data_IF_871668069887
#
_entry.id   IF_871668069887
#
_cell.length_a   1.000
_cell.length_b   1.000
_cell.length_c   1.000
_cell.angle_alpha   90.00
_cell.angle_beta   90.00
_cell.angle_gamma   90.00
#
_symmetry.space_group_name_H-M   'P 1'
#
loop_
_entity.id
_entity.type
_entity.pdbx_description
1 polymer ?
#
# COMPACT_ATOMS: atom_id res chain seq x y z
N UNK A 1 -33.61 41.74 14.63
CA UNK A 1 -33.35 40.55 15.05
C UNK A 1 -33.33 40.32 16.04
N UNK A 2 -33.83 40.65 17.22
CA UNK A 2 -33.46 40.17 18.90
C UNK A 2 -33.73 39.54 19.10
N UNK A 3 -35.32 39.05 18.62
CA UNK A 3 -36.18 37.38 19.20
C UNK A 3 -35.36 36.19 18.85
N UNK A 4 -34.02 36.41 17.56
CA UNK A 4 -33.52 35.15 17.29
C UNK A 4 -32.22 34.57 18.09
N UNK A 5 -31.79 35.90 18.97
CA UNK A 5 -30.66 36.54 19.75
C UNK A 5 -31.44 35.39 20.91
N UNK A 6 -32.36 35.78 21.25
CA UNK A 6 -32.84 35.32 22.59
C UNK A 6 -33.32 34.27 22.97
N UNK A 7 -33.44 33.58 21.54
CA UNK A 7 -33.98 32.27 21.10
C UNK A 7 -32.71 31.18 21.38
N UNK A 8 -31.20 31.70 20.71
CA UNK A 8 -30.48 31.17 20.91
C UNK A 8 -29.65 31.53 22.47
N UNK A 9 -29.65 32.62 22.97
CA UNK A 9 -29.01 32.88 24.17
C UNK A 9 -30.03 31.52 25.42
N UNK A 10 -31.01 31.52 25.40
CA UNK A 10 -32.03 30.57 26.02
C UNK A 10 -31.36 29.06 26.00
N UNK A 11 -31.32 28.36 24.52
CA UNK A 11 -30.71 27.82 24.42
C UNK A 11 -29.34 27.51 24.68
N UNK A 12 -28.57 28.08 24.74
CA UNK A 12 -26.83 28.35 25.41
C UNK A 12 -27.50 27.82 27.10
N UNK A 13 -27.77 29.06 27.60
CA UNK A 13 -28.17 28.79 29.25
C UNK A 13 -28.90 27.46 29.46
N UNK A 14 -29.83 26.83 28.57
CA UNK A 14 -30.10 25.94 29.08
C UNK A 14 -29.75 24.33 28.78
N UNK A 15 -28.70 24.83 28.16
CA UNK A 15 -27.54 23.70 27.46
C UNK A 15 -26.38 23.61 28.60
N UNK A 16 -25.98 24.89 29.08
CA UNK A 16 -25.07 25.12 30.38
C UNK A 16 -25.61 24.65 31.74
N UNK A 17 -26.90 24.70 32.15
CA UNK A 17 -27.77 24.16 33.05
C UNK A 17 -27.69 22.62 32.98
N UNK A 18 -28.00 22.15 31.55
CA UNK A 18 -28.12 20.92 31.57
C UNK A 18 -26.62 20.00 31.93
N UNK A 19 -25.49 20.54 31.26
CA UNK A 19 -24.19 20.15 31.23
C UNK A 19 -23.79 20.60 32.94
N UNK A 20 -23.99 21.56 33.81
CA UNK A 20 -23.72 21.61 34.99
C UNK A 20 -24.34 20.32 36.15
N UNK A 21 -25.92 20.12 35.79
CA UNK A 21 -26.62 19.03 36.37
C UNK A 21 -25.63 17.85 36.09
N UNK A 22 -25.20 17.39 34.64
CA UNK A 22 -24.58 16.14 34.35
C UNK A 22 -23.01 15.93 35.26
N UNK A 23 -22.70 17.35 35.55
CA UNK A 23 -21.20 17.34 36.20
C UNK A 23 -21.91 17.27 37.54
N UNK A 24 -22.49 18.01 38.40
CA UNK A 24 -22.90 17.60 39.45
C UNK A 24 -23.29 16.17 40.34
N UNK A 25 -24.21 15.05 38.84
CA UNK A 25 -24.51 13.81 39.24
C UNK A 25 -23.07 12.77 38.59
N UNK A 26 -22.27 13.44 38.08
CA UNK A 26 -21.38 12.15 37.91
C UNK A 26 -20.32 12.27 39.23
N UNK A 27 -20.02 13.47 39.75
CA UNK A 27 -19.56 13.71 40.96
C UNK A 27 -19.93 13.10 41.90
N UNK A 28 -21.58 13.37 41.88
CA UNK A 28 -22.00 12.23 42.88
C UNK A 28 -21.95 10.49 42.19
N UNK A 29 -21.32 10.18 41.72
CA UNK A 29 -20.95 8.75 40.87
C UNK A 29 -22.14 8.22 40.06
N UNK A 30 -23.00 9.22 39.74
CA UNK A 30 -24.55 8.54 39.04
C UNK A 30 -23.77 8.11 37.77
N UNK A 31 -24.28 7.10 37.03
CA UNK A 31 -23.83 6.89 35.46
C UNK A 31 -24.88 7.83 34.67
N UNK A 32 -24.79 8.89 34.18
CA UNK A 32 -25.23 10.11 33.70
C UNK A 32 -25.15 9.95 32.02
N UNK A 33 -25.73 8.63 31.24
CA UNK A 33 -25.75 8.31 29.89
C UNK A 33 -24.82 7.92 29.59
N UNK A 34 -24.72 7.25 27.99
CA UNK A 34 -24.01 7.09 27.25
C UNK A 34 -24.03 5.23 27.61
N UNK A 35 -23.46 4.40 26.37
CA UNK A 35 -23.57 2.97 26.24
C UNK A 35 -22.54 2.38 27.41
N UNK A 36 -22.79 1.59 28.38
CA UNK A 36 -22.14 0.54 28.96
C UNK A 36 -21.26 0.18 28.63
N UNK A 37 -19.83 0.05 28.96
CA UNK A 37 -18.60 -0.48 28.63
C UNK A 37 -19.16 -2.09 28.74
N UNK A 38 -18.12 -3.01 28.70
CA UNK A 38 -18.17 -4.33 28.43
C UNK A 38 -17.67 -4.77 30.27
N UNK A 39 -19.03 -5.50 30.45
CA UNK A 39 -18.68 -5.91 31.52
C UNK A 39 -20.01 -5.40 33.01
N UNK A 40 -20.57 -4.54 32.34
CA UNK A 40 -21.70 -3.88 32.97
C UNK A 40 -22.97 -3.81 32.13
N UNK A 41 -23.94 -3.68 33.26
CA UNK A 41 -25.24 -3.56 32.42
C UNK A 41 -25.73 -2.33 33.49
N UNK A 42 -26.65 -1.55 32.64
CA UNK A 42 -27.00 -0.44 33.42
C UNK A 42 -28.86 -1.02 34.18
N UNK A 43 -29.01 -0.71 35.27
CA UNK A 43 -29.97 -0.58 36.06
C UNK A 43 -30.32 0.44 36.77
N UNK A 44 -31.43 1.11 36.82
CA UNK A 44 -31.90 2.41 37.34
C UNK A 44 -30.85 3.64 37.37
N UNK A 45 -29.98 3.60 36.65
CA UNK A 45 -29.20 4.61 35.87
C UNK A 45 -27.93 4.28 36.70
N UNK A 46 -27.44 3.36 37.35
CA UNK A 46 -26.35 2.60 37.52
C UNK A 46 -25.81 1.31 37.26
N UNK A 47 -24.32 1.34 36.91
CA UNK A 47 -23.83 0.31 36.23
C UNK A 47 -23.56 -1.08 37.03
N UNK A 48 -24.54 -1.76 37.22
CA UNK A 48 -24.16 -2.96 37.77
C UNK A 48 -23.28 -4.33 36.74
N UNK A 49 -22.40 -4.56 37.42
CA UNK A 49 -21.16 -5.71 37.09
C UNK A 49 -22.31 -7.04 36.77
N UNK A 50 -21.87 -7.70 35.21
CA UNK A 50 -22.64 -8.63 34.71
C UNK A 50 -21.28 -9.82 34.88
N UNK A 51 -21.59 -10.62 35.52
CA UNK A 51 -20.54 -11.87 35.95
C UNK A 51 -19.69 -12.32 34.63
N UNK A 52 -19.94 -12.67 34.03
CA UNK A 52 -19.60 -13.52 32.72
C UNK A 52 -19.25 -12.69 31.49
N UNK A 53 -19.33 -10.85 31.56
CA UNK A 53 -18.70 -9.87 30.74
C UNK A 53 -17.30 -9.52 31.31
N UNK A 54 -17.93 -9.66 32.98
CA UNK A 54 -16.60 -9.17 33.98
C UNK A 54 -15.10 -9.92 33.68
N UNK A 55 -15.88 -11.22 34.08
CA UNK A 55 -14.76 -12.50 33.63
C UNK A 55 -13.92 -12.14 32.62
N UNK A 56 -14.68 -11.82 31.40
CA UNK A 56 -13.68 -11.34 30.14
C UNK A 56 -12.92 -10.33 30.50
N UNK A 57 -13.83 -9.30 30.83
CA UNK A 57 -13.06 -8.35 31.32
C UNK A 57 -11.22 -8.45 32.17
N UNK A 58 -11.60 -9.17 33.13
CA UNK A 58 -10.11 -9.68 33.80
C UNK A 58 -9.57 -10.61 33.01
N UNK A 59 -9.57 -11.20 32.05
CA UNK A 59 -8.90 -12.00 31.62
C UNK A 59 -8.00 -11.59 30.21
N UNK A 60 -9.15 -10.50 29.78
CA UNK A 60 -8.03 -9.17 28.64
C UNK A 60 -7.12 -8.33 29.85
N UNK A 61 -7.42 -8.54 31.14
CA UNK A 61 -6.45 -7.75 31.36
C UNK A 61 -5.08 -8.59 31.88
N UNK A 62 -5.47 -9.69 32.66
CA UNK A 62 -4.25 -10.64 32.70
C UNK A 62 -3.26 -10.88 31.77
N UNK A 63 -4.11 -11.03 30.56
CA UNK A 63 -3.51 -11.72 29.45
C UNK A 63 -2.51 -10.36 28.54
N UNK A 64 -2.85 -9.04 28.68
CA UNK A 64 -1.89 -7.84 28.70
C UNK A 64 -0.95 -7.76 29.32
N UNK A 65 -1.53 -7.78 30.79
CA UNK A 65 0.07 -8.07 31.71
C UNK A 65 1.23 -9.28 31.43
N UNK A 66 0.55 -10.62 30.55
CA UNK A 66 1.46 -11.62 30.37
C UNK A 66 1.87 -10.71 28.91
N UNK A 67 1.49 -10.53 27.79
CA UNK A 67 1.84 -10.61 26.51
C UNK A 67 2.14 -8.86 26.48
N UNK A 68 2.19 -8.03 26.99
CA UNK A 68 2.66 -6.43 26.52
C UNK A 68 2.57 -5.91 25.96
N UNK A 69 1.60 -6.25 24.64
CA UNK A 69 1.33 -5.84 23.42
C UNK A 69 0.02 -5.78 23.07
N UNK A 70 -0.65 -4.68 22.79
CA UNK A 70 -2.06 -4.48 22.22
C UNK A 70 -2.36 -5.38 21.07
N UNK A 71 -1.35 -5.68 19.86
CA UNK A 71 -1.38 -6.23 18.80
C UNK A 71 -1.78 -7.78 19.51
N UNK A 72 -0.64 -8.07 19.98
CA UNK A 72 -0.68 -9.55 20.56
C UNK A 72 -1.74 -9.49 21.46
N UNK A 73 -2.45 -8.93 22.04
CA UNK A 73 -3.41 -9.26 22.62
C UNK A 73 -4.84 -9.08 22.07
N UNK A 74 -5.28 -8.25 20.45
CA UNK A 74 -6.06 -8.38 19.32
C UNK A 74 -5.82 -9.59 19.03
N UNK A 75 -4.98 -10.33 18.89
CA UNK A 75 -4.83 -11.45 18.37
C UNK A 75 -5.15 -12.60 19.48
N UNK A 76 -4.32 -13.06 20.21
CA UNK A 76 -5.17 -13.50 21.57
C UNK A 76 -6.63 -13.42 22.04
N UNK A 77 -7.30 -11.83 22.10
CA UNK A 77 -8.87 -11.77 22.30
C UNK A 77 -9.13 -12.82 20.74
N UNK A 78 -9.39 -12.49 19.86
CA UNK A 78 -9.83 -13.05 18.78
C UNK A 78 -9.71 -14.96 18.78
N UNK A 79 -8.87 -15.26 19.02
CA UNK A 79 -7.92 -16.72 19.14
C UNK A 79 -9.14 -17.33 20.26
N UNK A 80 -9.42 -16.73 21.52
CA UNK A 80 -10.43 -16.86 22.65
C UNK A 80 -11.71 -16.28 22.35
N UNK A 81 -12.02 -16.23 21.29
CA UNK A 81 -13.64 -16.10 21.43
C UNK A 81 -13.50 -14.59 21.81
N UNK A 82 -13.43 -13.72 22.31
CA UNK A 82 -13.62 -12.31 22.99
C UNK A 82 -14.08 -11.20 21.86
N UNK A 83 -15.58 -10.66 22.35
CA UNK A 83 -15.70 -9.74 21.32
C UNK A 83 -16.50 -8.40 21.78
N UNK A 84 -17.19 -7.75 21.49
CA UNK A 84 -17.07 -6.44 21.93
C UNK A 84 -19.27 -6.55 22.74
N UNK A 85 -19.40 -5.72 23.58
CA UNK A 85 -20.39 -6.26 24.08
C UNK A 85 -21.82 -6.23 22.82
N UNK A 86 -22.59 -7.21 23.29
CA UNK A 86 -23.41 -7.88 22.16
C UNK A 86 -24.43 -6.21 22.71
N UNK A 87 -25.25 -5.72 22.25
CA UNK A 87 -26.50 -4.63 22.35
C UNK A 87 -27.41 -5.16 21.53
N UNK A 88 -28.91 -5.12 22.35
CA UNK A 88 -30.18 -5.60 21.78
C UNK A 88 -31.39 -4.51 21.68
N UNK A 89 -31.73 -4.02 20.96
CA UNK A 89 -32.37 -3.15 20.74
C UNK A 89 -33.95 -3.82 21.61
N UNK A 90 -35.19 -2.82 21.54
CA UNK A 90 -36.08 -3.06 22.65
C UNK A 90 -36.64 -4.42 21.68
N UNK A 91 -36.67 -4.20 20.03
CA UNK A 91 -36.87 -5.31 19.58
C UNK A 91 -36.48 -6.66 19.40
N UNK A 92 -35.69 -6.81 20.40
CA UNK A 92 -34.45 -8.10 20.32
C UNK A 92 -33.46 -8.10 19.53
N UNK A 93 -33.60 -7.61 18.53
CA UNK A 93 -32.51 -7.30 17.58
C UNK A 93 -30.76 -6.69 18.06
N UNK A 94 -29.90 -7.25 17.40
CA UNK A 94 -28.52 -6.73 17.70
C UNK A 94 -28.55 -5.34 16.84
N UNK A 95 -28.18 -4.24 18.06
CA UNK A 95 -28.04 -3.18 17.50
C UNK A 95 -26.85 -2.67 17.22
N UNK A 96 -25.66 -3.07 18.08
CA UNK A 96 -24.39 -2.55 17.80
C UNK A 96 -23.52 -3.83 18.61
N UNK A 97 -22.48 -3.86 18.27
CA UNK A 97 -21.89 -5.21 19.02
C UNK A 97 -21.80 -5.94 18.32
N UNK A 98 -20.75 -6.81 19.64
CA UNK A 98 -20.65 -8.77 18.96
C UNK A 98 -19.81 -8.98 17.59
N UNK A 99 -18.98 -7.69 17.49
CA UNK A 99 -17.48 -8.11 16.19
C UNK A 99 -16.08 -8.45 17.27
N UNK A 100 -15.22 -8.79 16.44
CA UNK A 100 -13.68 -8.69 17.15
C UNK A 100 -13.87 -7.33 17.72
N UNK A 101 -12.87 -7.73 18.78
CA UNK A 101 -12.03 -6.30 18.84
C UNK A 101 -10.60 -5.97 18.14
N UNK A 102 -11.19 -4.81 17.83
CA UNK A 102 -9.62 -3.99 17.26
C UNK A 102 -8.53 -3.55 18.10
N UNK A 103 -7.35 -3.52 17.78
CA UNK A 103 -6.44 -2.59 18.57
C UNK A 103 -6.74 -1.55 19.10
N UNK A 104 -7.30 -0.25 18.49
CA UNK A 104 -7.95 0.25 19.28
C UNK A 104 -9.03 0.55 20.12
N UNK A 105 -9.90 -0.45 19.98
CA UNK A 105 -10.72 -1.01 21.02
C UNK A 105 -10.37 -1.21 22.02
N UNK A 106 -9.13 -2.41 22.34
CA UNK A 106 -8.76 -2.94 23.12
C UNK A 106 -7.75 -1.71 24.08
N UNK A 107 -7.16 -0.67 22.81
CA UNK A 107 -5.85 0.15 24.07
C UNK A 107 -7.40 1.04 24.44
N UNK A 108 -8.05 1.32 24.34
CA UNK A 108 -9.02 2.36 24.78
C UNK A 108 -9.98 1.44 26.30
N UNK A 109 -10.64 0.16 25.76
CA UNK A 109 -10.64 -0.42 27.10
C UNK A 109 -9.83 -0.51 28.25
N UNK A 110 -8.37 -0.74 27.83
CA UNK A 110 -7.43 -1.27 28.83
C UNK A 110 -7.37 0.24 30.14
N UNK A 111 -7.88 1.37 28.97
CA UNK A 111 -7.40 2.80 29.66
C UNK A 111 -8.64 2.79 30.85
N UNK A 112 -10.27 2.52 30.24
CA UNK A 112 -11.28 2.15 31.44
C UNK A 112 -11.04 2.32 32.93
N UNK A 113 -11.00 3.60 33.68
CA UNK A 113 -11.32 3.93 35.28
C UNK A 113 -12.80 3.13 35.21
N UNK A 114 -13.52 3.23 34.96
CA UNK A 114 -14.62 2.50 35.12
C UNK A 114 -14.33 1.12 35.78
N UNK A 115 -13.83 0.44 35.12
CA UNK A 115 -13.14 -0.74 35.59
C UNK A 115 -12.88 -1.28 37.52
N UNK A 116 -12.40 0.21 37.74
CA UNK A 116 -11.76 -0.16 39.11
C UNK A 116 -12.93 1.16 40.11
N UNK A 117 -13.91 1.16 39.84
CA UNK A 117 -14.96 1.72 40.28
C UNK A 117 -15.17 3.22 40.27
N UNK A 118 -14.60 4.07 39.05
CA UNK A 118 -14.58 5.50 38.83
C UNK A 118 -15.08 6.22 38.00
N UNK A 119 -16.14 6.88 37.91
CA UNK A 119 -16.29 7.94 36.55
C UNK A 119 -15.55 9.37 36.57
N UNK A 120 -15.08 9.42 34.88
CA UNK A 120 -14.16 10.58 34.43
C UNK A 120 -15.21 11.42 33.84
N UNK A 121 -14.99 13.03 34.11
CA UNK A 121 -15.36 13.67 33.55
C UNK A 121 -14.49 14.95 33.32
N UNK A 122 -14.51 15.51 32.33
CA UNK A 122 -13.63 16.72 31.83
C UNK A 122 -12.65 16.93 32.91
N UNK A 123 -11.19 15.48 32.66
CA UNK A 123 -10.11 15.48 33.16
C UNK A 123 -10.49 14.93 34.63
N UNK A 124 -11.04 15.33 35.31
CA UNK A 124 -11.34 14.90 36.87
C UNK A 124 -11.91 13.27 36.51
N UNK A 125 -11.09 12.74 38.03
CA UNK A 125 -12.06 10.96 37.98
C UNK A 125 -12.83 11.17 39.34
N UNK A 126 -13.90 10.69 40.06
CA UNK A 126 -14.41 11.06 40.97
C UNK A 126 -15.45 9.31 41.17
N UNK A 127 -15.22 8.83 42.69
CA UNK A 127 -15.64 7.51 42.87
C UNK A 127 -17.29 7.19 42.43
N UNK A 128 -17.15 5.71 41.51
CA UNK A 128 -18.55 6.21 41.27
C UNK A 128 -19.59 5.32 41.98
N UNK A 129 -20.72 5.22 41.54
CA UNK A 129 -21.71 4.62 42.52
C UNK A 129 -21.78 3.26 41.58
N UNK A 130 -20.75 1.97 42.13
CA UNK A 130 -20.75 1.43 40.94
C UNK A 130 -19.78 -0.12 41.61
N UNK A 131 -19.62 -1.11 41.50
CA UNK A 131 -18.77 -2.21 41.53
C UNK A 131 -17.27 -2.09 40.65
N UNK A 132 -16.40 -2.24 41.81
CA UNK A 132 -15.12 -2.33 40.53
C UNK A 132 -14.85 -4.13 40.23
N UNK A 133 -14.74 -4.41 38.78
CA UNK A 133 -14.79 -5.47 38.22
C UNK A 133 -12.93 -5.75 38.61
N UNK A 134 -12.27 -4.95 38.25
CA UNK A 134 -10.70 -4.83 39.00
C UNK A 134 -10.02 -4.23 40.24
N UNK A 135 -8.97 -4.65 40.67
CA UNK A 135 -8.63 -4.43 41.48
C UNK A 135 -7.42 -3.16 41.33
N UNK A 136 -7.39 -1.90 42.11
CA UNK A 136 -6.41 -0.63 41.47
C UNK A 136 -5.30 -1.39 41.03
N UNK A 137 -4.76 -2.04 41.67
CA UNK A 137 -3.17 -2.94 41.44
C UNK A 137 -3.07 -3.36 40.12
N UNK A 138 -4.10 -4.51 39.20
CA UNK A 138 -3.99 -4.77 38.13
C UNK A 138 -4.32 -3.57 37.48
N UNK A 139 -5.07 -2.73 37.47
CA UNK A 139 -5.05 -1.97 36.41
C UNK A 139 -3.87 -0.58 36.35
N UNK A 140 -3.09 -0.41 37.78
CA UNK A 140 -2.17 0.38 37.24
C UNK A 140 -0.92 -0.46 37.01
N UNK A 141 -0.83 -1.77 37.24
CA UNK A 141 0.01 -2.51 36.60
C UNK A 141 -0.13 -2.42 35.07
N UNK A 142 -1.00 -2.54 34.19
CA UNK A 142 -1.14 -2.38 33.02
C UNK A 142 -1.14 -1.12 32.65
N UNK A 143 -1.52 0.28 33.37
CA UNK A 143 -0.99 1.43 32.73
C UNK A 143 0.27 2.05 32.64
N UNK A 144 0.78 1.69 34.16
CA UNK A 144 2.30 0.97 33.88
C UNK A 144 3.03 0.50 33.02
N UNK A 145 2.80 -0.79 32.48
CA UNK A 145 2.86 -1.18 31.31
C UNK A 145 2.56 -0.42 29.81
N UNK A 146 1.53 -0.30 29.85
CA UNK A 146 0.91 1.06 28.48
C UNK A 146 2.25 2.21 28.68
N UNK A 147 2.27 3.18 29.72
CA UNK A 147 3.27 3.77 30.08
C UNK A 147 4.80 3.38 29.41
N UNK A 148 4.93 2.28 29.64
CA UNK A 148 6.22 2.25 29.82
C UNK A 148 7.00 0.97 28.60
N UNK A 149 5.88 0.90 28.22
CA UNK A 149 5.78 0.02 26.36
C UNK A 149 6.14 1.65 26.03
N UNK A 150 7.69 1.58 25.13
CA UNK A 150 7.78 2.90 24.97
C UNK A 150 6.92 3.03 24.02
N UNK A 151 6.70 4.34 23.70
CA UNK A 151 6.05 5.08 22.16
C UNK A 151 7.40 4.61 21.38
N UNK A 152 6.85 3.79 20.14
CA UNK A 152 7.34 3.81 19.39
C UNK A 152 7.30 5.10 18.75
N UNK A 153 7.44 6.06 19.27
CA UNK A 153 7.68 7.44 18.63
C UNK A 153 9.71 6.54 18.75
N UNK A 154 9.94 5.43 18.35
CA UNK A 154 10.69 5.16 17.50
C UNK A 154 10.66 6.19 16.24
N UNK A 155 10.88 7.24 15.57
CA UNK A 155 10.57 8.13 14.65
C UNK A 155 9.48 7.16 13.56
N UNK A 156 8.59 8.37 13.26
CA UNK A 156 8.20 7.87 12.13
C UNK A 156 9.25 8.28 11.19
N UNK A 157 9.61 7.42 10.74
CA UNK A 157 11.63 7.00 10.40
C UNK A 157 10.85 7.67 8.67
N UNK A 158 11.10 8.61 8.40
CA UNK A 158 9.99 9.17 6.70
C UNK A 158 8.63 9.11 7.17
N UNK A 159 8.09 9.71 6.26
CA UNK A 159 6.85 9.53 5.77
C UNK A 159 7.69 8.06 4.53
N UNK A 160 6.64 7.64 4.56
CA UNK A 160 6.63 6.37 3.48
C UNK A 160 7.57 7.01 2.35
N UNK A 161 8.87 6.21 1.71
CA UNK A 161 8.89 7.04 0.81
C UNK A 161 8.17 7.22 0.07
N UNK A 162 8.38 8.84 -0.76
CA UNK A 162 7.81 9.24 -1.61
C UNK A 162 8.14 8.14 -2.91
N UNK A 163 7.71 7.70 -3.17
CA UNK A 163 7.74 6.54 -4.48
C UNK A 163 6.46 7.39 -5.55
N UNK A 164 6.75 6.66 -6.37
CA UNK A 164 6.04 7.74 -7.46
C UNK A 164 4.60 7.26 -7.81
N UNK A 165 4.44 6.07 -7.04
CA UNK A 165 3.30 5.41 -7.41
C UNK A 165 2.15 5.48 -5.83
N UNK A 166 2.79 5.79 -5.03
CA UNK A 166 1.90 5.97 -3.80
C UNK A 166 0.62 6.09 -3.91
N UNK A 167 0.25 5.34 -3.42
CA UNK A 167 -1.79 5.52 -3.24
C UNK A 167 -2.51 4.95 -4.92
N UNK A 168 -1.45 4.89 -5.76
CA UNK A 168 -2.34 4.14 -7.03
C UNK A 168 -2.76 3.00 -7.18
N UNK A 169 -2.04 2.08 -6.49
CA UNK A 169 -2.14 0.37 -6.79
C UNK A 169 -2.36 0.08 -5.68
N UNK A 170 -3.25 -0.98 -6.32
CA UNK A 170 -4.43 -2.44 -5.48
C UNK A 170 -4.01 -3.90 -5.96
N UNK A 171 -4.42 -4.20 -5.03
CA UNK A 171 -4.20 -5.84 -5.13
C UNK A 171 -5.99 -6.28 -5.48
N UNK A 172 -6.16 -7.83 -6.05
CA UNK A 172 -7.34 -8.50 -6.68
C UNK A 172 -8.40 -8.61 -5.59
N UNK A 173 -8.05 -8.36 -4.15
CA UNK A 173 -9.15 -8.29 -3.20
C UNK A 173 -9.21 -6.64 -2.60
N UNK A 174 -8.73 -5.63 -3.74
CA UNK A 174 -9.17 -4.51 -2.69
C UNK A 174 -7.88 -3.98 -2.31
N UNK A 175 -6.94 -4.42 -1.68
CA UNK A 175 -6.42 -3.98 -0.66
C UNK A 175 -4.89 -3.09 -1.34
N UNK A 176 -4.76 -1.87 -0.66
CA UNK A 176 -3.80 -1.01 -1.11
C UNK A 176 -2.33 -1.37 -0.93
N UNK A 177 -1.12 -1.14 -1.88
CA UNK A 177 -0.06 -1.35 -1.75
C UNK A 177 0.80 -0.27 -1.48
N UNK A 178 1.64 -0.43 -0.25
CA UNK A 178 2.38 0.73 0.32
C UNK A 178 3.61 0.78 0.38
N UNK A 179 4.47 1.69 0.10
CA UNK A 179 5.66 1.60 -0.33
C UNK A 179 6.71 1.11 1.29
N UNK A 180 7.75 0.29 1.65
CA UNK A 180 8.50 -0.03 2.18
C UNK A 180 10.00 -0.36 2.02
N UNK A 181 10.73 -0.01 2.69
CA UNK A 181 12.34 -0.17 2.24
C UNK A 181 12.74 -1.34 2.97
N UNK A 182 13.81 -1.80 2.57
CA UNK A 182 14.84 -2.91 3.04
C UNK A 182 16.24 -1.91 2.94
N UNK A 183 16.75 -2.53 3.96
CA UNK A 183 18.37 -1.88 3.92
C UNK A 183 19.32 -3.52 4.31
N UNK A 184 20.33 -3.57 3.38
CA UNK A 184 20.95 -4.47 3.23
C UNK A 184 22.49 -4.19 2.68
N UNK A 185 23.39 -4.53 3.52
CA UNK A 185 24.82 -3.95 2.77
C UNK A 185 25.06 -2.34 2.69
N UNK A 186 24.62 -1.64 3.62
CA UNK A 186 23.89 0.11 3.35
C UNK A 186 23.26 0.24 1.54
N UNK A 187 22.95 -0.59 1.05
CA UNK A 187 22.00 -0.30 0.04
C UNK A 187 20.24 -0.32 0.28
N UNK A 188 19.56 0.82 0.00
CA UNK A 188 18.25 0.65 0.42
C UNK A 188 17.60 0.05 -1.02
N UNK A 189 16.76 -0.98 -0.71
CA UNK A 189 15.94 -1.65 -1.56
C UNK A 189 14.41 -1.22 -1.22
N UNK A 190 13.45 -0.50 -2.38
CA UNK A 190 12.01 0.01 -2.35
C UNK A 190 11.14 -1.24 -2.53
N UNK A 191 10.41 -1.26 -2.69
CA UNK A 191 8.98 -2.03 -2.17
C UNK A 191 7.49 -1.88 -2.24
N UNK A 192 6.91 -2.08 -2.83
CA UNK A 192 5.22 -2.19 -2.99
C UNK A 192 5.06 -3.26 -2.46
N UNK A 193 4.11 -3.07 -1.00
CA UNK A 193 3.83 -3.99 -0.33
C UNK A 193 2.41 -4.04 -0.12
N UNK A 194 1.81 -5.17 0.01
CA UNK A 194 0.22 -5.19 0.25
C UNK A 194 0.21 -4.90 1.89
N UNK A 195 -1.10 -4.29 2.09
CA UNK A 195 -1.00 -3.25 3.16
C UNK A 195 -1.38 -4.78 4.54
N UNK A 196 -1.90 -5.48 4.27
CA UNK A 196 -1.94 -6.81 5.38
C UNK A 196 -0.89 -7.41 5.71
N UNK A 197 -0.05 -7.34 4.87
CA UNK A 197 1.65 -8.37 5.37
C UNK A 197 2.29 -7.71 6.22
N UNK A 198 1.99 -6.10 6.11
CA UNK A 198 2.47 -5.15 7.20
C UNK A 198 1.79 -5.29 8.75
N UNK A 199 0.53 -5.69 8.63
CA UNK A 199 -0.03 -5.94 9.92
C UNK A 199 -0.24 -7.40 10.53
N UNK A 200 0.15 -8.35 9.67
CA UNK A 200 0.37 -9.53 10.03
C UNK A 200 1.81 -10.22 10.05
N UNK A 201 1.78 -11.03 11.03
CA UNK A 201 3.32 -12.20 11.07
C UNK A 201 3.29 -13.66 10.18
N UNK A 202 2.15 -13.69 9.83
CA UNK A 202 1.73 -14.80 8.79
C UNK A 202 1.78 -14.65 7.61
N UNK A 203 2.48 -15.28 6.96
CA UNK A 203 2.89 -15.41 4.95
C UNK A 203 1.32 -15.68 4.50
N UNK A 204 0.65 -14.28 4.40
CA UNK A 204 -0.12 -14.55 3.39
C UNK A 204 0.37 -14.81 1.93
N UNK A 205 -0.22 -15.95 1.10
CA UNK A 205 0.08 -16.06 -0.64
C UNK A 205 -0.60 -15.96 -1.39
N UNK A 206 -1.54 -15.02 -0.64
CA UNK A 206 -2.28 -13.78 -1.61
C UNK A 206 -1.55 -12.47 -1.74
N UNK A 207 -0.70 -12.25 -0.78
CA UNK A 207 -0.23 -10.47 -0.87
C UNK A 207 1.21 -10.60 -1.85
N UNK A 208 0.99 -9.42 -1.82
CA UNK A 208 2.07 -8.72 -2.81
C UNK A 208 3.21 -8.38 -2.46
N UNK A 209 4.48 -8.50 -2.97
CA UNK A 209 5.66 -7.55 -2.41
C UNK A 209 6.74 -7.86 -3.79
N UNK A 210 6.19 -6.13 -4.30
CA UNK A 210 6.75 -6.14 -5.46
C UNK A 210 8.45 -4.84 -5.34
N UNK A 211 9.12 -5.25 -6.18
CA UNK A 211 10.35 -4.18 -6.25
C UNK A 211 9.67 -2.84 -6.91
N UNK A 212 10.04 -1.83 -6.30
CA UNK A 212 9.20 -0.81 -6.61
C UNK A 212 9.85 -0.12 -7.95
N UNK A 213 11.57 0.04 -8.32
CA UNK A 213 11.67 0.28 -9.82
C UNK A 213 11.29 -0.39 -11.46
N UNK A 214 10.63 -1.86 -10.43
CA UNK A 214 10.58 -2.51 -11.83
C UNK A 214 8.72 -2.41 -11.88
N UNK A 215 8.07 -2.51 -10.97
CA UNK A 215 6.66 -2.53 -11.16
C UNK A 215 6.59 -0.44 -11.84
N UNK A 216 7.22 0.04 -11.47
CA UNK A 216 7.61 1.41 -11.96
C UNK A 216 7.52 1.34 -13.69
N UNK A 217 8.66 0.64 -14.04
CA UNK A 217 9.10 0.72 -15.31
C UNK A 217 8.08 -0.11 -15.95
N UNK A 218 7.35 -1.46 -15.42
CA UNK A 218 6.38 -1.96 -16.03
C UNK A 218 5.03 -0.73 -16.16
N UNK A 219 4.60 -0.04 -15.38
CA UNK A 219 3.81 0.95 -15.59
C UNK A 219 3.97 1.73 -17.01
N UNK A 220 5.18 2.50 -17.17
CA UNK A 220 5.55 3.55 -17.83
C UNK A 220 5.70 2.60 -18.91
N UNK A 221 6.07 1.59 -18.96
CA UNK A 221 6.33 0.61 -20.51
C UNK A 221 4.77 0.48 -20.90
N UNK A 222 3.24 -0.04 -19.71
CA UNK A 222 1.87 0.01 -20.10
C UNK A 222 1.49 1.46 -20.65
N UNK A 223 1.88 2.04 -20.70
CA UNK A 223 1.28 3.51 -20.30
C UNK A 223 1.97 4.32 -21.73
N UNK A 224 3.22 4.17 -22.37
CA UNK A 224 3.76 4.37 -23.70
C UNK A 224 3.08 3.20 -24.57
N UNK A 225 2.92 1.94 -24.41
CA UNK A 225 2.10 0.91 -25.31
C UNK A 225 0.64 1.46 -25.54
N UNK A 226 0.16 2.03 -24.80
CA UNK A 226 -1.61 2.65 -24.36
C UNK A 226 -1.33 3.79 -25.83
N UNK A 227 -0.46 4.51 -25.51
CA UNK A 227 0.32 5.82 -26.02
C UNK A 227 -0.17 5.39 -27.71
N UNK A 228 0.59 4.47 -27.96
CA UNK A 228 1.17 3.94 -29.26
C UNK A 228 0.21 3.26 -29.81
N UNK A 229 -0.96 3.13 -29.63
CA UNK A 229 -2.31 2.62 -29.68
C UNK A 229 -3.21 3.43 -30.42
N UNK A 230 -2.65 3.76 -31.71
CA UNK A 230 -3.44 5.28 -32.20
C UNK A 230 -4.97 5.49 -32.62
N UNK A 231 -5.19 4.40 -32.33
CA UNK A 231 -6.89 3.83 -33.10
C UNK A 231 -7.31 3.84 -31.47
N UNK A 232 -6.93 3.43 -30.58
CA UNK A 232 -7.59 2.96 -29.41
C UNK A 232 -7.87 4.65 -28.82
N UNK A 233 -6.61 5.74 -28.99
CA UNK A 233 -6.72 6.76 -28.54
C UNK A 233 -7.95 7.86 -29.48
N UNK A 234 -7.63 7.50 -30.82
CA UNK A 234 -9.03 8.05 -31.57
C UNK A 234 -10.19 7.88 -31.17
N UNK A 235 -10.46 6.65 -30.80
CA UNK A 235 -12.20 6.18 -30.37
C UNK A 235 -11.98 6.88 -28.95
N UNK A 236 -11.16 6.99 -27.83
CA UNK A 236 -11.22 7.61 -27.01
C UNK A 236 -11.24 9.31 -27.21
N UNK A 237 -10.76 9.90 -27.68
CA UNK A 237 -11.02 11.23 -28.98
C UNK A 237 -12.50 11.35 -29.16
N UNK A 238 -12.81 10.57 -30.32
CA UNK A 238 -14.31 10.92 -30.74
C UNK A 238 -14.91 10.26 -29.98
N UNK A 239 -15.28 9.52 -28.51
CA UNK A 239 -16.00 9.43 -27.63
C UNK A 239 -16.18 10.83 -26.72
N UNK A 240 -15.20 11.62 -26.15
CA UNK A 240 -15.26 11.67 -25.15
C UNK A 240 -14.62 13.28 -25.81
N UNK A 241 -14.10 13.89 -27.00
CA UNK A 241 -14.28 15.18 -26.99
C UNK A 241 -15.15 16.14 -27.62
N UNK A 242 -15.23 17.76 -27.04
CA UNK A 242 -16.40 18.25 -27.25
C UNK A 242 -16.89 18.75 -28.82
N UNK A 243 -17.90 18.45 -29.36
CA UNK A 243 -18.36 18.50 -30.59
C UNK A 243 -17.65 19.51 -31.61
N UNK A 244 -17.24 20.54 -31.23
CA UNK A 244 -15.75 21.29 -31.86
C UNK A 244 -14.42 20.88 -31.47
N UNK A 245 -14.40 19.91 -31.35
CA UNK A 245 -12.87 19.28 -31.05
C UNK A 245 -12.72 17.71 -32.12
N UNK A 246 -14.11 17.67 -32.80
CA UNK A 246 -14.37 16.69 -33.67
C UNK A 246 -13.97 17.21 -35.64
N UNK A 247 -13.39 18.33 -35.22
CA UNK A 247 -12.87 18.73 -36.42
C UNK A 247 -11.37 18.00 -36.70
N UNK A 248 -11.19 17.74 -38.17
CA UNK A 248 -10.06 17.18 -38.53
C UNK A 248 -8.59 17.74 -38.23
N UNK A 249 -8.81 19.47 -38.15
CA UNK A 249 -7.72 19.78 -38.00
C UNK A 249 -6.96 19.92 -36.35
N UNK A 250 -8.18 19.91 -35.83
CA UNK A 250 -8.10 20.01 -34.00
C UNK A 250 -7.42 18.39 -33.66
N UNK A 251 -8.02 17.08 -34.37
CA UNK A 251 -7.40 16.21 -34.04
C UNK A 251 -6.27 15.45 -34.19
N UNK A 252 -6.18 16.25 -35.87
CA UNK A 252 -4.57 16.43 -35.92
C UNK A 252 -3.42 16.43 -35.31
N UNK A 253 -4.01 17.97 -34.61
CA UNK A 253 -2.95 18.67 -34.20
C UNK A 253 -2.94 17.86 -32.61
N UNK A 254 -3.69 17.23 -32.04
CA UNK A 254 -3.77 16.66 -30.95
C UNK A 254 -3.08 15.43 -31.03
N UNK A 255 -3.10 14.35 -31.64
CA UNK A 255 -1.91 13.11 -32.32
C UNK A 255 -0.66 13.62 -32.53
N UNK A 256 -0.36 14.61 -32.95
CA UNK A 256 0.81 15.12 -33.09
C UNK A 256 1.25 15.78 -31.43
N UNK A 257 0.59 16.16 -30.57
CA UNK A 257 0.86 16.42 -29.20
C UNK A 257 1.32 15.29 -28.25
N UNK A 258 0.54 14.31 -28.61
CA UNK A 258 0.37 13.48 -28.49
C UNK A 258 1.63 12.90 -28.35
N UNK A 259 2.45 12.98 -30.17
CA UNK A 259 3.57 12.06 -30.53
C UNK A 259 4.44 12.92 -29.71
N UNK A 260 4.89 13.83 -29.38
CA UNK A 260 5.92 14.64 -28.88
C UNK A 260 5.84 14.38 -27.29
N UNK A 261 4.74 14.11 -26.50
CA UNK A 261 4.70 13.77 -25.37
C UNK A 261 5.29 12.08 -25.36
N UNK A 262 5.09 11.74 -26.15
CA UNK A 262 5.58 10.40 -26.80
C UNK A 262 7.30 10.20 -26.42
N UNK A 263 7.23 10.72 -27.56
CA UNK A 263 9.15 11.04 -27.44
C UNK A 263 9.56 11.33 -26.29
N UNK A 264 8.61 12.86 -25.71
CA UNK A 264 9.55 13.36 -24.57
C UNK A 264 9.27 12.30 -23.40
N UNK A 265 8.38 11.37 -23.20
CA UNK A 265 8.76 10.57 -21.72
C UNK A 265 9.78 9.30 -22.58
N UNK A 266 9.55 8.78 -23.77
CA UNK A 266 10.77 8.24 -24.39
C UNK A 266 12.20 8.68 -23.98
N UNK A 267 12.35 9.77 -24.13
CA UNK A 267 13.92 10.34 -23.81
C UNK A 267 14.08 10.62 -22.06
N UNK A 268 12.96 10.55 -21.76
CA UNK A 268 13.53 10.87 -20.16
C UNK A 268 14.02 9.68 -19.33
N UNK A 269 14.74 10.13 -18.05
CA UNK A 269 15.55 9.06 -17.55
C UNK A 269 13.86 8.35 -16.60
N UNK A 270 13.73 7.18 -16.20
CA UNK A 270 12.73 6.15 -15.42
C UNK A 270 11.98 7.21 -14.31
N UNK A 271 12.82 8.22 -13.65
CA UNK A 271 12.25 8.94 -12.44
C UNK A 271 11.31 9.96 -13.16
N UNK A 272 11.83 10.49 -14.04
CA UNK A 272 11.54 11.92 -14.76
C UNK A 272 9.81 11.36 -15.72
N UNK A 273 9.40 10.21 -16.20
CA UNK A 273 8.93 9.55 -17.41
C UNK A 273 7.81 9.36 -16.18
N UNK A 274 7.71 8.63 -15.27
CA UNK A 274 6.24 8.90 -14.24
C UNK A 274 6.10 9.72 -13.48
N UNK A 275 6.81 10.81 -13.42
CA UNK A 275 6.24 12.18 -13.33
C UNK A 275 5.32 13.39 -14.21
N UNK A 276 5.15 12.67 -15.80
CA UNK A 276 4.59 12.54 -16.79
C UNK A 276 3.55 12.07 -16.79
N UNK A 277 3.25 10.86 -16.14
CA UNK A 277 2.17 9.89 -16.32
C UNK A 277 1.47 9.62 -15.44
N UNK A 278 1.76 10.41 -13.92
CA UNK A 278 1.28 10.09 -12.82
C UNK A 278 -0.09 11.20 -12.67
N UNK A 279 -0.01 12.06 -13.15
CA UNK A 279 -1.71 12.88 -13.09
C UNK A 279 -2.48 12.44 -14.00
N UNK A 280 -2.05 11.57 -14.96
CA UNK A 280 -2.99 10.75 -15.96
C UNK A 280 -3.98 9.77 -15.06
N UNK A 281 -2.83 8.79 -14.18
CA UNK A 281 -3.78 7.98 -13.76
C UNK A 281 -4.35 7.84 -12.22
N UNK A 282 -4.93 7.32 -12.76
CA UNK A 282 -6.07 7.43 -11.05
C UNK A 282 -5.91 6.20 -10.49
N UNK A 283 -6.09 4.97 -11.37
CA UNK A 283 -5.61 3.70 -10.50
C UNK A 283 -5.29 2.81 -11.11
N UNK A 284 -4.45 1.88 -10.37
CA UNK A 284 -3.44 0.54 -11.13
C UNK A 284 -4.41 -0.70 -10.11
N UNK A 285 -4.80 -1.69 -10.89
CA UNK A 285 -5.04 -2.54 -10.09
C UNK A 285 -4.54 -3.69 -10.86
N UNK A 286 -3.54 -4.57 -9.51
CA UNK A 286 -2.87 -6.26 -9.90
C UNK A 286 -4.10 -7.18 -9.94
N UNK A 287 -3.51 -7.99 -10.98
CA UNK A 287 -4.03 -9.26 -10.88
C UNK A 287 -3.17 -10.16 -11.17
N UNK A 288 -3.19 -11.70 -11.18
CA UNK A 288 -2.18 -12.82 -11.18
C UNK A 288 -1.55 -12.39 -12.92
N UNK A 289 -2.45 -12.40 -13.65
CA UNK A 289 -1.76 -12.36 -14.93
C UNK A 289 -1.92 -11.12 -15.84
N UNK A 290 -2.28 -10.26 -15.17
CA UNK A 290 -2.32 -8.87 -15.60
C UNK A 290 -2.30 -7.57 -15.06
N UNK A 291 -2.74 -6.44 -15.26
CA UNK A 291 -2.28 -5.06 -14.78
C UNK A 291 -3.41 -4.34 -15.82
N UNK A 292 -4.44 -3.67 -14.76
CA UNK A 292 -5.57 -2.71 -15.31
C UNK A 292 -4.90 -1.47 -15.07
N UNK A 293 -4.79 -0.28 -16.01
CA UNK A 293 -4.92 0.72 -15.54
C UNK A 293 -6.02 1.68 -15.90
N UNK A 294 -6.17 2.71 -14.78
CA UNK A 294 -7.66 3.49 -15.32
C UNK A 294 -7.01 4.99 -15.54
N UNK A 295 -6.96 5.66 -16.24
CA UNK A 295 -6.90 7.00 -16.41
C UNK A 295 -7.90 7.93 -16.33
N UNK A 296 -7.43 9.30 -16.14
CA UNK A 296 -8.41 10.37 -16.14
C UNK A 296 -8.43 10.60 -17.73
N UNK A 297 -9.19 10.89 -18.56
CA UNK A 297 -9.52 11.29 -19.97
C UNK A 297 -9.37 12.79 -20.11
N UNK A 298 -9.80 13.91 -19.21
CA UNK A 298 -9.99 15.22 -19.19
C UNK A 298 -8.49 15.80 -18.95
N UNK A 299 -7.52 15.36 -17.86
CA UNK A 299 -6.55 15.30 -17.76
C UNK A 299 -5.41 14.41 -18.97
N UNK A 300 -5.62 13.55 -19.57
CA UNK A 300 -5.07 13.30 -20.72
C UNK A 300 -5.37 14.35 -21.73
N UNK A 301 -6.64 14.57 -22.08
CA UNK A 301 -6.54 15.59 -22.94
C UNK A 301 -6.25 17.05 -22.80
N UNK A 302 -6.15 17.54 -21.45
CA UNK A 302 -5.20 18.70 -21.05
C UNK A 302 -3.85 18.82 -21.32
N UNK A 303 -2.93 17.35 -21.18
CA UNK A 303 -2.15 17.06 -20.98
C UNK A 303 -1.23 17.22 -23.07
N UNK A 304 -2.51 16.71 -23.80
CA UNK A 304 -2.20 17.08 -25.14
C UNK A 304 -2.73 18.22 -25.26
N UNK A 305 -2.77 19.55 -24.71
CA UNK A 305 -3.16 20.48 -25.33
C UNK A 305 -4.63 21.32 -25.66
N UNK A 306 -5.55 19.69 -25.71
CA UNK A 306 -6.99 19.95 -25.68
C UNK A 306 -7.89 20.65 -24.12
N UNK A 307 -7.48 21.87 -24.62
CA UNK A 307 -8.17 22.75 -23.21
C UNK A 307 -9.65 22.89 -23.88
N UNK A 308 -10.53 22.49 -23.27
CA UNK A 308 -11.86 23.60 -23.39
C UNK A 308 -11.64 24.47 -23.16
N UNK A 309 -11.97 25.25 -23.73
CA UNK A 309 -11.93 26.93 -22.77
C UNK A 309 -13.52 27.36 -23.03
N UNK A 310 -14.48 26.34 -22.75
CA UNK A 310 -16.25 26.71 -22.76
C UNK A 310 -16.59 25.69 -21.56
N UNK A 311 -15.62 25.31 -20.39
CA UNK A 311 -16.24 25.07 -19.34
C UNK A 311 -16.44 26.24 -17.97
N UNK A 312 -15.71 27.83 -18.38
CA UNK A 312 -16.21 28.82 -17.77
C UNK A 312 -16.77 29.59 -18.50
N UNK A 313 -18.28 29.43 -17.66
CA UNK A 313 -19.05 30.64 -17.53
C UNK A 313 -20.52 30.14 -17.76
N UNK A 314 -21.14 29.69 -15.88
CA UNK A 314 -21.82 30.30 -15.21
C UNK A 314 -23.42 30.57 -16.08
N UNK A 315 -24.37 30.15 -15.25
CA UNK A 315 -25.89 30.68 -15.06
C UNK A 315 -26.32 31.03 -13.98
N UNK A 316 -25.81 32.34 -13.56
CA UNK A 316 -26.40 33.00 -12.68
C UNK A 316 -28.05 33.17 -13.27
N UNK A 317 -29.28 32.74 -13.00
CA UNK A 317 -30.35 32.87 -13.09
C UNK A 317 -31.03 32.19 -12.41
N UNK A 318 -31.31 32.84 -11.13
CA UNK A 318 -32.35 32.36 -10.30
C UNK A 318 -32.20 32.97 -9.11
N UNK A 319 -32.50 34.41 -8.82
CA UNK A 319 -32.81 35.48 -7.93
C UNK A 319 -34.46 34.81 -8.10
N UNK A 320 -35.02 34.23 -7.05
CA UNK A 320 -36.37 34.45 -7.41
C UNK A 320 -37.24 33.06 -6.25
N UNK A 321 -36.59 32.19 -5.31
CA UNK A 321 -37.09 31.11 -4.08
C UNK A 321 -36.42 31.47 -3.11
N UNK A 322 -36.04 32.37 -2.60
CA UNK A 322 -35.10 31.71 -1.13
C UNK A 322 -36.26 31.59 0.00
N UNK A 323 -37.36 30.87 -0.48
CA UNK A 323 -38.21 30.56 0.89
C UNK A 323 -38.26 28.78 0.88
N UNK A 324 -37.67 28.51 1.94
CA UNK A 324 -37.72 26.72 1.94
C UNK A 324 -37.24 25.29 1.15
N UNK A 325 -36.17 25.34 1.47
CA UNK A 325 -35.34 24.07 1.82
C UNK A 325 -34.41 23.85 2.34
N UNK A 326 -34.38 23.01 3.23
CA UNK A 326 -33.54 22.73 4.28
C UNK A 326 -32.50 21.40 4.37
N UNK A 327 -31.38 22.05 3.97
CA UNK A 327 -29.99 21.06 3.79
C UNK A 327 -28.92 21.57 2.72
N UNK A 328 -27.57 22.09 3.52
CA UNK A 328 -26.94 22.13 3.13
C UNK A 328 -26.09 21.12 1.99
N UNK A 329 -26.25 20.06 2.53
CA UNK A 329 -25.82 18.59 2.29
C UNK A 329 -26.48 17.82 0.58
N UNK A 330 -27.66 18.72 0.00
CA UNK A 330 -28.49 18.29 -0.80
C UNK A 330 -28.15 19.40 -2.14
N UNK A 331 -27.16 20.05 -1.78
CA UNK A 331 -26.76 21.27 -2.88
C UNK A 331 -24.82 20.63 -3.44
N UNK A 332 -24.07 19.55 -2.81
CA UNK A 332 -23.08 19.20 -2.61
C UNK A 332 -23.30 17.36 -3.84
N UNK A 333 -24.58 17.06 -3.63
CA UNK A 333 -24.56 15.83 -4.58
C UNK A 333 -24.97 15.85 -6.05
N UNK A 334 -25.27 17.44 -6.45
CA UNK A 334 -25.24 17.52 -7.61
C UNK A 334 -24.71 18.08 -8.94
N UNK A 335 -23.24 18.69 -8.24
CA UNK A 335 -22.59 19.04 -9.72
C UNK A 335 -21.21 18.28 -9.39
N UNK A 336 -20.82 17.38 -8.99
CA UNK A 336 -19.88 16.40 -9.63
C UNK A 336 -19.60 16.40 -10.79
N UNK A 337 -19.08 17.19 -12.22
CA UNK A 337 -18.89 16.15 -13.49
C UNK A 337 -18.03 15.23 -13.33
N UNK A 338 -18.20 14.22 -12.94
CA UNK A 338 -17.39 12.74 -13.03
C UNK A 338 -16.53 13.14 -14.35
N UNK A 339 -14.91 13.29 -14.20
CA UNK A 339 -14.41 13.50 -15.40
C UNK A 339 -14.40 11.62 -15.95
N UNK A 340 -14.53 11.63 -17.25
CA UNK A 340 -14.42 10.31 -18.09
C UNK A 340 -13.22 9.64 -17.54
N UNK A 341 -13.39 8.69 -17.35
CA UNK A 341 -12.27 7.27 -17.17
C UNK A 341 -12.37 6.54 -17.58
N UNK A 342 -11.15 6.02 -18.15
CA UNK A 342 -10.82 4.83 -19.11
C UNK A 342 -10.31 4.00 -18.95
N UNK A 343 -10.09 2.27 -18.80
CA UNK A 343 -9.35 1.79 -18.19
C UNK A 343 -8.78 0.64 -19.71
N UNK A 344 -7.67 0.31 -19.58
CA UNK A 344 -7.05 -0.44 -20.33
C UNK A 344 -6.31 -1.21 -19.71
N UNK A 345 -5.99 -3.12 -20.00
CA UNK A 345 -5.04 -3.97 -19.58
C UNK A 345 -3.85 -4.81 -19.95
N UNK A 346 -3.18 -4.79 -19.69
CA UNK A 346 -2.30 -5.49 -20.14
C UNK A 346 -1.77 -6.87 -19.50
N UNK A 347 -1.16 -8.03 -20.01
CA UNK A 347 -0.91 -9.15 -19.45
C UNK A 347 0.44 -8.99 -18.75
N UNK A 348 0.41 -9.62 -17.88
CA UNK A 348 1.51 -9.65 -16.80
C UNK A 348 2.21 -11.17 -16.35
N UNK A 349 3.27 -11.45 -16.68
CA UNK A 349 3.54 -12.72 -16.28
C UNK A 349 4.88 -12.42 -15.36
N UNK A 350 4.57 -13.62 -13.61
CA UNK A 350 5.25 -13.00 -12.79
C UNK A 350 6.27 -14.73 -13.18
N UNK A 351 7.70 -13.74 -12.61
CA UNK A 351 8.34 -14.11 -12.88
C UNK A 351 9.44 -14.73 -11.65
N UNK A 352 10.23 -15.47 -11.53
CA UNK A 352 11.15 -15.56 -10.09
C UNK A 352 12.72 -15.23 -10.35
N UNK A 353 13.26 -14.37 -9.80
CA UNK A 353 14.29 -14.26 -9.80
C UNK A 353 15.18 -14.36 -8.32
N UNK A 354 15.51 -15.25 -8.05
CA UNK A 354 16.22 -16.01 -7.11
C UNK A 354 15.10 -15.86 -5.58
N UNK A 355 15.56 -14.86 -5.28
CA UNK A 355 14.10 -14.51 -3.91
C UNK A 355 13.00 -13.58 -4.58
N UNK A 356 13.44 -12.68 -5.67
CA UNK A 356 12.35 -11.60 -5.85
C UNK A 356 11.78 -12.03 -6.55
N UNK A 357 10.45 -11.69 -6.92
CA UNK A 357 9.52 -11.52 -7.66
C UNK A 357 9.40 -10.47 -8.72
N UNK A 358 9.60 -10.81 -10.17
CA UNK A 358 10.44 -10.18 -11.53
C UNK A 358 8.71 -10.23 -12.19
N UNK A 359 8.48 -8.92 -12.47
CA UNK A 359 7.04 -8.55 -12.95
C UNK A 359 7.94 -8.06 -14.47
N UNK A 360 6.45 -9.16 -15.57
CA UNK A 360 7.06 -8.62 -16.99
C UNK A 360 5.13 -8.53 -17.62
N UNK A 361 5.85 -7.52 -18.60
CA UNK A 361 4.39 -7.30 -19.57
C UNK A 361 4.28 -8.50 -20.69
N UNK A 362 3.43 -9.26 -20.78
CA UNK A 362 3.04 -10.10 -21.62
C UNK A 362 3.39 -9.52 -22.88
N UNK A 363 3.89 -10.20 -24.06
CA UNK A 363 3.49 -10.17 -25.23
C UNK A 363 4.60 -9.09 -26.13
N UNK A 364 4.87 -8.12 -25.59
CA UNK A 364 6.19 -7.35 -25.60
C UNK A 364 7.24 -8.01 -25.61
N UNK A 365 8.58 -7.81 -26.35
CA UNK A 365 9.69 -8.73 -26.51
C UNK A 365 10.20 -8.03 -25.49
N UNK A 366 10.66 -8.79 -24.45
CA UNK A 366 11.52 -8.62 -23.64
C UNK A 366 12.33 -7.32 -23.26
N UNK A 367 11.69 -6.28 -22.62
CA UNK A 367 12.10 -4.85 -22.41
C UNK A 367 13.27 -5.28 -22.58
N UNK A 368 14.26 -4.86 -23.10
CA UNK A 368 16.12 -4.75 -22.96
C UNK A 368 16.76 -4.16 -21.49
N UNK A 369 16.52 -5.13 -21.13
CA UNK A 369 16.84 -4.75 -19.27
C UNK A 369 18.42 -4.51 -19.31
N UNK A 370 18.26 -2.91 -17.86
CA UNK A 370 20.07 -2.79 -18.38
C UNK A 370 20.86 -3.91 -17.64
N UNK A 371 21.90 -4.08 -18.90
CA UNK A 371 22.81 -5.19 -18.74
C UNK A 371 23.12 -5.65 -17.03
N UNK A 372 23.11 -6.84 -16.82
CA UNK A 372 23.73 -6.92 -15.49
C UNK A 372 25.15 -7.16 -15.19
N UNK A 373 25.53 -6.36 -14.52
CA UNK A 373 26.96 -5.78 -14.53
C UNK A 373 27.84 -7.10 -13.84
N UNK A 374 26.94 -7.38 -12.31
CA UNK A 374 27.61 -8.62 -12.03
C UNK A 374 27.67 -9.99 -12.65
N UNK A 375 26.70 -10.32 -13.45
CA UNK A 375 26.65 -11.21 -14.71
C UNK A 375 27.97 -10.93 -15.61
N UNK A 376 28.05 -9.26 -16.05
CA UNK A 376 29.01 -9.14 -17.00
C UNK A 376 30.47 -9.34 -16.56
N UNK A 377 30.93 -9.13 -15.40
CA UNK A 377 32.14 -9.15 -14.43
C UNK A 377 32.10 -10.36 -14.13
N UNK A 378 31.64 -11.68 -13.93
CA UNK A 378 31.46 -12.55 -13.91
C UNK A 378 31.90 -13.33 -15.07
N UNK A 379 31.39 -13.47 -15.93
CA UNK A 379 32.11 -13.79 -17.60
C UNK A 379 33.34 -13.39 -17.95
N UNK A 380 33.20 -11.80 -17.83
CA UNK A 380 34.84 -10.77 -18.47
C UNK A 380 35.72 -11.86 -17.27
N UNK A 381 35.51 -12.03 -15.84
CA UNK A 381 36.59 -12.38 -15.28
C UNK A 381 36.78 -13.86 -15.37
N UNK A 382 36.09 -14.95 -15.65
CA UNK A 382 36.10 -16.07 -16.17
C UNK A 382 36.84 -16.34 -17.60
N UNK A 383 36.99 -15.88 -18.40
CA UNK A 383 37.49 -15.28 -19.27
C UNK A 383 38.76 -14.89 -19.57
N UNK A 384 39.45 -14.17 -18.26
CA UNK A 384 40.37 -13.32 -18.12
C UNK A 384 41.34 -14.54 -17.34
N UNK A 385 40.58 -15.20 -16.26
CA UNK A 385 41.55 -16.33 -15.66
C UNK A 385 41.78 -17.53 -17.03
N UNK A 386 40.83 -17.64 -17.81
CA UNK A 386 40.99 -18.69 -18.96
C UNK A 386 41.94 -18.10 -19.51
N UNK A 387 42.29 -16.84 -20.26
CA UNK A 387 43.67 -16.56 -21.27
C UNK A 387 44.79 -17.01 -20.15
N UNK A 388 44.58 -16.44 -19.08
CA UNK A 388 46.25 -16.44 -17.71
C UNK A 388 46.56 -17.96 -17.55
N UNK A 389 45.60 -18.83 -17.81
CA UNK A 389 46.06 -20.21 -18.13
C UNK A 389 46.55 -20.95 -19.19
N UNK A 390 46.08 -20.15 -20.25
CA UNK A 390 46.03 -20.71 -21.38
C UNK A 390 47.46 -20.30 -22.16
N UNK A 391 47.69 -18.77 -21.80
CA UNK A 391 49.29 -18.44 -21.66
C UNK A 391 50.35 -18.48 -20.93
N UNK A 392 49.88 -19.23 -19.75
CA UNK A 392 50.86 -19.46 -18.85
C UNK A 392 51.18 -18.44 -17.93
N UNK A 393 50.46 -17.47 -17.82
CA UNK A 393 50.87 -16.71 -16.90
C UNK A 393 50.84 -17.10 -15.31
N UNK A 394 50.04 -18.07 -15.35
CA UNK A 394 49.84 -18.94 -14.19
C UNK A 394 49.35 -20.33 -14.54
N UNK A 395 49.63 -21.02 -13.45
CA UNK A 395 50.25 -22.67 -13.58
C UNK A 395 48.76 -23.48 -13.13
N UNK A 396 47.92 -23.06 -12.31
CA UNK A 396 47.04 -23.41 -11.80
C UNK A 396 45.67 -22.81 -11.45
N UNK A 397 44.53 -23.75 -10.85
CA UNK A 397 43.31 -23.17 -10.76
C UNK A 397 43.59 -22.69 -8.98
N UNK A 398 44.63 -23.46 -8.24
CA UNK A 398 44.89 -23.06 -7.19
C UNK A 398 45.96 -21.36 -6.91
N UNK A 399 46.54 -21.31 -8.33
CA UNK A 399 47.26 -20.15 -8.18
C UNK A 399 46.46 -19.15 -8.76
N UNK A 400 45.88 -18.89 -9.38
CA UNK A 400 44.17 -18.15 -9.53
C UNK A 400 43.54 -17.56 -8.22
N UNK A 401 43.28 -18.28 -7.37
CA UNK A 401 42.58 -18.65 -6.26
C UNK A 401 43.68 -17.92 -5.29
N UNK A 402 44.55 -18.01 -4.80
CA UNK A 402 45.58 -17.62 -4.12
C UNK A 402 46.09 -16.24 -4.87
N UNK A 403 45.79 -15.48 -5.91
CA UNK A 403 46.00 -14.41 -6.60
C UNK A 403 44.49 -13.51 -6.01
N UNK A 404 44.16 -14.09 -6.16
CA UNK A 404 42.70 -13.46 -6.85
C UNK A 404 41.40 -13.32 -4.93
N UNK A 405 41.79 -13.80 -4.20
CA UNK A 405 42.57 -14.33 -2.63
C UNK A 405 40.65 -14.57 -2.70
N UNK A 406 40.40 -16.00 -3.44
CA UNK A 406 38.86 -17.00 -3.73
C UNK A 406 39.15 -18.18 -3.49
N UNK A 407 38.54 -18.85 -2.76
CA UNK A 407 38.40 -20.52 -2.88
C UNK A 407 38.44 -20.51 -3.65
N UNK A 408 38.88 -22.34 -4.11
CA UNK A 408 39.47 -22.88 -4.90
C UNK A 408 38.34 -23.27 -5.63
N UNK A 409 37.17 -23.49 -5.30
CA UNK A 409 35.52 -24.13 -5.33
C UNK A 409 35.10 -23.24 -6.30
N UNK A 410 34.60 -21.96 -5.94
CA UNK A 410 34.53 -20.66 -6.32
C UNK A 410 35.18 -20.70 -7.92
N UNK A 411 36.78 -20.33 -7.90
CA UNK A 411 37.13 -20.43 -9.44
C UNK A 411 36.95 -20.94 -10.22
N UNK A 412 36.77 -22.91 -9.60
CA UNK A 412 36.46 -24.17 -10.41
C UNK A 412 34.97 -24.03 -10.95
N UNK A 413 34.31 -23.47 -10.31
CA UNK A 413 32.88 -23.04 -10.45
C UNK A 413 32.59 -22.13 -11.81
N UNK A 414 33.18 -21.10 -11.96
CA UNK A 414 33.37 -20.17 -12.30
C UNK A 414 33.79 -19.88 -13.65
N UNK A 415 35.05 -20.43 -13.86
CA UNK A 415 36.21 -20.76 -14.98
C UNK A 415 35.01 -21.33 -16.43
N UNK A 416 33.90 -22.74 -16.30
CA UNK A 416 33.43 -22.88 -17.09
C UNK A 416 32.55 -21.97 -18.03
N UNK A 417 32.20 -20.53 -17.30
CA UNK A 417 32.07 -19.40 -18.30
C UNK A 417 32.11 -18.53 -18.98
N UNK A 418 33.68 -18.85 -19.17
CA UNK A 418 34.68 -18.53 -20.26
C UNK A 418 34.03 -19.50 -21.89
N UNK A 419 33.46 -20.08 -21.47
CA UNK A 419 33.06 -20.60 -23.05
C UNK A 419 31.44 -21.11 -23.24
N UNK A 420 30.98 -20.19 -22.55
CA UNK A 420 29.91 -19.58 -23.04
C UNK A 420 29.69 -19.00 -24.66
N UNK A 421 28.98 -19.56 -25.81
CA UNK A 421 28.32 -19.33 -26.94
C UNK A 421 28.76 -17.47 -26.94
N UNK A 422 29.44 -17.12 -27.97
CA UNK A 422 29.98 -15.33 -28.49
C UNK A 422 28.05 -14.92 -28.70
N UNK A 423 27.41 -15.49 -28.83
CA UNK A 423 25.91 -14.67 -28.89
C UNK A 423 25.19 -15.09 -27.94
N UNK A 424 25.56 -15.92 -26.71
CA UNK A 424 24.71 -15.96 -25.28
C UNK A 424 25.42 -14.68 -25.05
N UNK A 425 26.60 -14.54 -24.99
CA UNK A 425 27.60 -13.32 -24.50
C UNK A 425 27.06 -12.42 -25.03
N UNK A 426 26.65 -12.09 -26.02
CA UNK A 426 26.10 -10.73 -26.95
C UNK A 426 25.11 -10.45 -26.54
N UNK A 427 23.90 -11.27 -26.10
CA UNK A 427 22.90 -11.22 -25.69
C UNK A 427 22.85 -10.70 -24.78
N UNK A 428 23.54 -10.87 -23.24
CA UNK A 428 23.87 -10.64 -21.98
C UNK A 428 24.19 -9.51 -21.95
N UNK A 429 25.44 -9.27 -22.79
CA UNK A 429 25.77 -7.57 -22.97
C UNK A 429 24.98 -6.77 -23.79
N UNK A 430 23.90 -7.41 -24.49
CA UNK A 430 22.86 -6.50 -24.69
C UNK A 430 21.59 -6.14 -23.26
N UNK A 431 21.50 -6.88 -22.94
CA UNK A 431 20.50 -7.07 -22.07
C UNK A 431 19.26 -8.11 -21.87
N UNK A 432 19.22 -8.71 -23.17
CA UNK A 432 18.41 -9.64 -23.79
C UNK A 432 18.66 -11.19 -23.10
N UNK A 433 19.38 -11.37 -22.20
CA UNK A 433 19.27 -12.73 -21.40
C UNK A 433 18.10 -12.70 -20.93
N UNK A 434 17.60 -14.29 -20.29
CA UNK A 434 16.71 -14.69 -19.79
C UNK A 434 16.75 -14.39 -18.34
N UNK A 435 15.49 -13.84 -17.51
CA UNK A 435 15.46 -12.79 -16.35
C UNK A 435 15.89 -14.17 -15.19
N UNK A 436 15.53 -14.91 -15.24
CA UNK A 436 16.06 -16.10 -14.30
C UNK A 436 17.68 -16.33 -14.24
N UNK A 437 18.48 -15.83 -15.54
CA UNK A 437 20.16 -15.97 -15.69
C UNK A 437 20.53 -15.35 -15.00
N UNK A 438 20.89 -15.52 -14.01
CA UNK A 438 21.85 -14.91 -13.02
C UNK A 438 23.41 -15.62 -12.75
N UNK A 439 23.94 -15.03 -12.37
CA UNK A 439 26.17 -15.39 -12.55
C UNK A 439 25.56 -16.78 -11.43
N UNK A 440 24.92 -16.12 -10.37
CA UNK A 440 24.65 -17.23 -9.14
C UNK A 440 24.10 -18.64 -10.07
N UNK A 441 22.79 -18.32 -10.76
CA UNK A 441 22.23 -19.36 -11.66
C UNK A 441 23.93 -20.36 -12.27
N UNK A 442 24.14 -19.54 -12.88
CA UNK A 442 24.79 -20.12 -14.45
C UNK A 442 26.13 -21.16 -13.23
N UNK A 443 26.58 -20.50 -12.37
CA UNK A 443 27.87 -20.97 -11.13
C UNK A 443 27.38 -21.98 -10.58
N UNK A 444 26.01 -22.61 -10.49
CA UNK A 444 25.46 -23.24 -9.69
C UNK A 444 24.57 -24.61 -10.72
N UNK A 445 24.78 -24.48 -12.50
CA UNK A 445 24.91 -25.69 -13.08
C UNK A 445 25.69 -26.67 -12.84
N UNK A 446 25.10 -27.89 -13.06
CA UNK A 446 25.80 -29.02 -12.48
C UNK A 446 26.57 -29.25 -13.87
N UNK A 447 26.03 -28.71 -14.69
CA UNK A 447 26.67 -29.19 -15.99
C UNK A 447 26.73 -27.64 -17.09
N UNK A 448 27.84 -27.01 -17.22
CA UNK A 448 27.67 -26.40 -19.22
C UNK A 448 27.81 -26.98 -20.03
N UNK A 449 27.09 -27.36 -21.42
CA UNK A 449 27.43 -27.87 -21.98
C UNK A 449 28.13 -27.31 -22.76
N UNK A 450 30.15 -27.87 -23.60
CA UNK A 450 30.64 -27.42 -24.55
C UNK A 450 29.56 -27.28 -26.12
N UNK A 451 28.89 -27.75 -26.20
CA UNK A 451 28.06 -27.44 -27.74
C UNK A 451 26.88 -26.32 -27.35
N UNK A 452 27.37 -25.41 -28.41
CA UNK A 452 26.83 -24.08 -28.14
C UNK A 452 24.74 -24.30 -28.43
N UNK A 453 24.72 -24.92 -29.01
CA UNK A 453 23.50 -25.12 -29.20
C UNK A 453 22.82 -26.14 -28.17
N UNK A 454 23.12 -26.48 -27.41
CA UNK A 454 23.04 -27.56 -26.05
C UNK A 454 22.70 -26.19 -25.16
N UNK A 455 23.72 -25.51 -25.22
CA UNK A 455 23.86 -24.34 -24.48
C UNK A 455 22.82 -22.93 -24.34
N UNK A 456 22.43 -22.73 -25.58
CA UNK A 456 21.22 -21.88 -26.01
C UNK A 456 19.45 -22.61 -25.21
N UNK A 457 19.94 -23.82 -25.41
CA UNK A 457 18.39 -24.68 -24.95
C UNK A 457 18.21 -24.78 -23.49
N UNK A 458 19.70 -24.82 -22.89
CA UNK A 458 20.25 -25.23 -21.48
C UNK A 458 19.96 -23.89 -20.42
N UNK A 459 19.87 -22.90 -21.36
CA UNK A 459 19.96 -21.34 -20.94
C UNK A 459 18.57 -20.53 -21.00
N UNK A 460 17.73 -21.13 -21.95
CA UNK A 460 16.32 -20.80 -22.22
C UNK A 460 16.93 -19.83 -23.16
N UNK A 461 17.74 -19.49 -24.18
CA UNK A 461 17.63 -18.54 -25.47
C UNK A 461 16.37 -18.74 -25.80
N UNK A 462 15.82 -18.15 -26.90
CA UNK A 462 15.07 -18.42 -28.18
C UNK A 462 15.87 -19.01 -29.07
N UNK A 463 15.63 -20.28 -29.53
CA UNK A 463 16.40 -20.59 -30.58
C UNK A 463 16.45 -19.71 -32.05
N UNK A 464 17.69 -19.18 -32.41
CA UNK A 464 18.18 -18.39 -33.51
C UNK A 464 17.84 -19.36 -34.42
#
# INVERSE_FOLDING_TARGET
NVLLSFAQFEREITGERIRDKIAASKKKGMWMGGLPPLGYDIRDKKLVVNPQEAQQVRRLFEAYLDLGSTKALTRWARENGIITKVRRSADGRISAGGRPFSSGNLHALLKYRTYIGEVAHKGSNYPGDHDAILTRDVWERVQAKLKASPKRRGARSGSPPSLPLTGLIFDETGDRLTPVHATKSGCRYYYYVSSRLSQTDTRDPSAWRLPAPRLERVVAEAMLGFFDDHRKIQDILEEHAAPTMKQAHVLAQSLNSLKQLVEKIQQSQDSERLQIIIPIIRRIDLGRDHLTIRIDVSELLTLIGLKDQGSVRTNAVAVGAAQHCKSHKDLLLNAVATNPIHAFSVPLVLKRRGVETMLVIGGTQEPKASPDQHLIRTIARARAWFEDLKSGAVASINDIAARDQLPASEVSRQLPLAFLAPSIVAAILAGRQPVDLTAKTLMRLPDLPLDWSAQFRRLGFPNN
#
